data_IF_760646014526
#
_entry.id   IF_760646014526
#
_cell.length_a   1.000
_cell.length_b   1.000
_cell.length_c   1.000
_cell.angle_alpha   90.00
_cell.angle_beta   90.00
_cell.angle_gamma   90.00
#
_symmetry.space_group_name_H-M   'P 1'
#
loop_
_entity.id
_entity.type
_entity.pdbx_description
1 polymer ?
#
# COMPACT_ATOMS: atom_id res chain seq x y z
N UNK A 1 -23.51 1.74 10.24
CA UNK A 1 -23.16 2.89 10.73
C UNK A 1 -22.30 2.02 12.01
N UNK A 2 -21.20 2.85 12.34
CA UNK A 2 -20.15 2.47 13.40
C UNK A 2 -20.74 2.59 14.95
N UNK A 3 -21.39 2.74 15.33
CA UNK A 3 -21.79 3.11 16.57
C UNK A 3 -21.18 3.69 17.91
N UNK A 4 -21.13 2.95 18.56
CA UNK A 4 -19.91 3.69 19.27
C UNK A 4 -18.38 3.37 19.01
N UNK A 5 -18.29 2.38 17.75
CA UNK A 5 -16.64 2.73 17.17
C UNK A 5 -16.40 3.94 16.80
N UNK A 6 -16.99 4.42 16.14
CA UNK A 6 -17.12 6.08 15.50
C UNK A 6 -16.10 6.90 15.82
N UNK A 7 -15.26 7.59 14.68
CA UNK A 7 -14.65 8.65 15.35
C UNK A 7 -15.55 9.96 15.84
N UNK A 8 -16.38 9.72 15.56
CA UNK A 8 -16.94 11.60 15.58
C UNK A 8 -18.48 11.52 15.00
N UNK A 9 -19.36 12.01 15.59
CA UNK A 9 -20.96 12.44 14.71
C UNK A 9 -20.36 13.06 14.06
N UNK A 10 -21.52 13.16 12.75
CA UNK A 10 -21.71 13.76 11.18
C UNK A 10 -22.32 14.87 11.47
N UNK A 11 -22.08 16.14 11.18
CA UNK A 11 -22.92 17.39 11.88
C UNK A 11 -22.52 18.38 10.50
N UNK A 12 -23.96 18.99 10.13
CA UNK A 12 -23.61 20.09 9.38
C UNK A 12 -23.05 21.11 9.40
N UNK A 13 -22.47 22.07 8.91
CA UNK A 13 -21.21 23.06 8.40
C UNK A 13 -21.97 24.16 7.66
N UNK A 14 -22.04 25.46 8.19
CA UNK A 14 -22.17 26.60 7.28
C UNK A 14 -21.32 26.82 6.33
N UNK A 15 -21.27 27.85 5.49
CA UNK A 15 -20.44 28.04 4.85
C UNK A 15 -19.08 28.71 5.14
N UNK A 16 -19.45 29.76 6.35
CA UNK A 16 -18.03 30.10 6.88
C UNK A 16 -16.87 29.12 7.23
N UNK A 17 -17.83 28.31 8.39
CA UNK A 17 -17.09 27.08 8.39
C UNK A 17 -16.29 26.09 7.46
N UNK A 18 -17.01 26.14 6.37
CA UNK A 18 -16.07 24.75 5.23
C UNK A 18 -15.33 25.68 4.52
N UNK A 19 -15.28 27.08 4.53
CA UNK A 19 -14.27 27.95 4.01
C UNK A 19 -13.06 28.09 5.27
N UNK A 20 -12.90 27.95 6.30
CA UNK A 20 -12.32 28.05 7.70
C UNK A 20 -11.29 26.60 7.46
N UNK A 21 -12.24 25.47 7.27
CA UNK A 21 -11.69 23.79 7.15
C UNK A 21 -11.03 23.50 5.64
N UNK A 22 -11.52 23.82 4.50
CA UNK A 22 -10.55 23.96 3.39
C UNK A 22 -10.85 24.77 2.45
N UNK A 23 -9.78 26.37 2.70
CA UNK A 23 -9.92 27.56 2.36
C UNK A 23 -10.35 27.70 1.21
N UNK A 24 -9.29 26.21 0.26
CA UNK A 24 -9.16 26.24 -0.97
C UNK A 24 -10.43 25.84 -2.17
N UNK A 25 -11.53 25.46 -1.30
CA UNK A 25 -12.43 24.62 -2.11
C UNK A 25 -13.46 26.27 -2.77
N UNK A 26 -13.68 25.74 -4.25
CA UNK A 26 -14.63 26.86 -4.94
C UNK A 26 -16.04 27.60 -4.31
N UNK A 27 -15.93 28.75 -3.99
CA UNK A 27 -16.92 29.71 -3.73
C UNK A 27 -18.31 29.43 -3.87
N UNK A 28 -18.24 29.26 -5.07
CA UNK A 28 -19.20 29.66 -6.06
C UNK A 28 -20.13 28.20 -5.69
N UNK A 29 -21.55 28.78 -5.35
CA UNK A 29 -22.38 27.70 -5.19
C UNK A 29 -22.25 27.27 -4.00
N UNK A 30 -21.12 27.46 -3.76
CA UNK A 30 -21.28 26.92 -1.89
C UNK A 30 -22.00 27.48 -0.58
N UNK A 31 -22.71 26.56 -0.18
CA UNK A 31 -24.46 26.83 0.47
C UNK A 31 -23.59 26.13 1.99
N UNK A 32 -22.76 25.48 2.33
CA UNK A 32 -23.00 24.32 3.63
C UNK A 32 -22.13 23.21 3.35
N UNK A 33 -21.50 22.74 4.51
CA UNK A 33 -21.31 20.92 4.10
C UNK A 33 -21.52 20.35 4.93
N UNK A 34 -21.30 18.99 4.93
CA UNK A 34 -21.71 17.98 6.60
C UNK A 34 -20.33 17.39 6.68
N UNK A 35 -19.55 17.81 7.63
CA UNK A 35 -18.70 16.66 8.58
C UNK A 35 -18.83 15.47 8.58
N UNK A 36 -18.18 14.73 8.54
CA UNK A 36 -18.17 13.25 9.20
C UNK A 36 -16.61 12.62 9.30
N UNK A 37 -16.42 11.86 10.01
CA UNK A 37 -14.87 11.53 10.38
C UNK A 37 -14.48 9.82 9.98
N UNK A 38 -13.36 9.62 9.41
CA UNK A 38 -12.90 8.41 8.90
C UNK A 38 -11.44 8.32 9.31
N UNK A 39 -11.16 7.13 8.71
CA UNK A 39 -9.59 6.46 9.73
C UNK A 39 -9.07 6.90 8.14
N UNK A 40 -7.39 7.40 8.28
CA UNK A 40 -6.46 7.00 7.25
C UNK A 40 -5.40 6.42 8.20
N UNK A 41 -4.50 5.89 7.13
CA UNK A 41 -2.98 5.23 7.68
C UNK A 41 -2.56 4.96 6.55
N UNK A 42 -1.05 5.17 6.65
CA UNK A 42 0.00 4.11 5.36
C UNK A 42 -0.08 3.05 5.32
N UNK A 43 -0.52 2.74 4.39
CA UNK A 43 -0.34 1.09 3.96
C UNK A 43 0.67 0.36 3.47
N UNK A 44 1.83 0.76 3.03
CA UNK A 44 2.87 0.26 3.28
C UNK A 44 3.45 0.24 4.54
N UNK A 45 3.04 1.47 5.19
CA UNK A 45 4.11 1.21 6.66
C UNK A 45 3.36 0.50 7.26
N UNK A 46 2.21 0.09 7.52
CA UNK A 46 1.69 -0.91 7.70
C UNK A 46 1.75 -2.54 7.43
N UNK A 47 1.94 -2.61 6.53
CA UNK A 47 2.26 -3.87 5.65
C UNK A 47 4.14 -4.35 6.55
N UNK A 48 4.72 -3.10 6.73
CA UNK A 48 6.01 -3.82 7.22
C UNK A 48 5.62 -3.72 8.54
N UNK A 49 5.04 -2.79 9.58
CA UNK A 49 4.46 -3.10 10.59
C UNK A 49 4.01 -4.63 10.72
N UNK A 50 3.33 -4.91 10.72
CA UNK A 50 2.24 -6.13 9.90
C UNK A 50 3.57 -7.48 10.08
N UNK A 51 4.45 -7.15 9.34
CA UNK A 51 5.72 -8.11 9.19
C UNK A 51 6.56 -8.39 10.08
N UNK A 52 6.96 -7.40 10.41
CA UNK A 52 7.85 -7.51 11.90
C UNK A 52 6.92 -7.69 12.76
N UNK A 53 5.61 -7.55 13.10
CA UNK A 53 4.92 -8.03 14.23
C UNK A 53 4.64 -9.59 14.22
N UNK A 54 4.73 -10.01 13.11
CA UNK A 54 4.79 -11.68 12.48
C UNK A 54 6.42 -11.97 13.20
N UNK A 55 7.24 -11.03 12.68
CA UNK A 55 8.60 -11.76 13.02
C UNK A 55 9.09 -11.91 14.70
N UNK A 56 8.37 -10.45 15.70
CA UNK A 56 8.52 -10.82 16.83
C UNK A 56 7.17 -11.73 17.51
N UNK A 57 6.53 -12.54 16.82
CA UNK A 57 5.54 -13.66 17.22
C UNK A 57 6.33 -15.10 16.90
N UNK A 58 7.58 -14.81 16.39
CA UNK A 58 8.38 -15.97 15.61
C UNK A 58 8.57 -16.40 14.44
N UNK A 59 7.63 -15.36 13.29
CA UNK A 59 7.65 -16.00 11.70
C UNK A 59 8.72 -15.70 11.17
N UNK A 60 8.72 -16.51 10.48
CA UNK A 60 9.68 -16.59 9.21
C UNK A 60 9.79 -15.50 8.15
N UNK A 61 9.95 -14.56 8.00
CA UNK A 61 9.49 -13.29 6.85
C UNK A 61 10.36 -13.38 5.98
N UNK A 62 10.35 -13.55 4.39
CA UNK A 62 11.61 -13.29 3.28
C UNK A 62 11.09 -12.48 2.32
N UNK A 63 10.96 -11.31 2.19
CA UNK A 63 10.99 -10.41 0.99
C UNK A 63 11.73 -10.99 -0.53
N UNK A 64 11.41 -10.85 -1.87
CA UNK A 64 12.02 -11.15 -2.87
C UNK A 64 12.59 -12.68 -2.89
N UNK A 65 11.36 -13.69 -2.23
CA UNK A 65 11.59 -14.82 -2.54
C UNK A 65 10.15 -15.07 -3.48
N UNK A 66 10.15 -15.97 -4.50
CA UNK A 66 9.54 -16.24 -5.65
C UNK A 66 8.81 -17.55 -5.27
N UNK A 67 7.61 -17.52 -5.41
CA UNK A 67 7.16 -19.13 -5.42
C UNK A 67 6.92 -19.26 -6.63
N UNK A 68 7.47 -20.31 -7.38
CA UNK A 68 7.93 -21.40 -8.67
C UNK A 68 6.95 -22.23 -8.75
N UNK A 69 6.79 -23.05 -8.11
CA UNK A 69 5.74 -24.16 -8.16
C UNK A 69 5.12 -24.75 -6.65
N UNK A 70 4.41 -24.99 -6.62
CA UNK A 70 3.84 -26.34 -5.69
C UNK A 70 4.31 -27.71 -5.77
N UNK A 71 4.83 -28.20 -4.56
CA UNK A 71 5.50 -29.30 -4.59
C UNK A 71 4.16 -30.13 -3.87
N UNK A 72 4.09 -31.38 -4.51
CA UNK A 72 3.08 -32.17 -4.11
C UNK A 72 3.68 -33.77 -3.94
N UNK A 73 3.32 -34.21 -2.64
CA UNK A 73 3.20 -35.81 -2.54
C UNK A 73 2.80 -36.85 -3.15
N UNK A 74 3.12 -38.14 -3.25
CA UNK A 74 3.10 -39.55 -4.12
C UNK A 74 0.98 -39.72 -4.08
N UNK A 75 0.03 -38.46 -3.03
CA UNK A 75 -1.07 -38.90 -3.16
C UNK A 75 -1.67 -37.41 -3.60
N UNK A 76 -0.93 -36.28 -4.14
CA UNK A 76 -1.30 -35.12 -5.07
C UNK A 76 -1.82 -33.83 -3.84
N UNK A 77 -1.22 -34.52 -3.02
CA UNK A 77 -1.74 -33.37 -1.93
C UNK A 77 -0.37 -32.44 -2.07
N UNK A 78 -0.65 -31.12 -1.61
CA UNK A 78 0.12 -30.20 -1.44
C UNK A 78 1.30 -30.25 0.24
N UNK A 79 2.40 -30.19 -0.02
CA UNK A 79 3.32 -30.58 1.19
C UNK A 79 4.63 -29.67 0.91
N UNK A 80 4.65 -28.13 0.16
CA UNK A 80 5.46 -27.83 0.19
C UNK A 80 5.75 -26.49 -1.38
N UNK A 81 6.47 -25.56 -1.08
CA UNK A 81 6.54 -24.33 -2.36
C UNK A 81 8.14 -24.89 -3.06
N UNK A 82 8.17 -24.57 -4.30
CA UNK A 82 9.45 -24.22 -4.39
C UNK A 82 9.75 -22.93 -4.64
N UNK A 83 10.70 -22.02 -4.04
CA UNK A 83 10.93 -20.85 -4.34
C UNK A 83 12.56 -20.63 -4.90
N UNK A 84 12.07 -19.35 -5.40
CA UNK A 84 13.71 -18.25 -6.26
C UNK A 84 13.61 -17.43 -5.44
N UNK A 85 15.41 -17.02 -4.56
CA UNK A 85 15.52 -16.05 -4.23
C UNK A 85 15.77 -15.11 -5.28
N UNK A 86 15.26 -13.90 -5.46
CA UNK A 86 15.87 -12.89 -6.63
C UNK A 86 16.74 -12.07 -6.40
N UNK A 87 16.98 -11.97 -4.95
CA UNK A 87 18.37 -11.09 -4.88
C UNK A 87 19.65 -12.00 -4.64
N UNK A 88 19.70 -13.11 -3.81
CA UNK A 88 20.63 -13.96 -3.68
C UNK A 88 21.27 -15.02 -4.31
N UNK A 89 20.44 -15.23 -5.44
CA UNK A 89 20.32 -16.19 -6.32
C UNK A 89 19.78 -17.45 -5.81
N UNK A 90 19.98 -18.80 -6.61
CA UNK A 90 19.25 -20.12 -6.45
C UNK A 90 18.04 -19.96 -5.76
N UNK A 91 17.52 -21.55 -5.92
CA UNK A 91 16.13 -22.29 -6.16
C UNK A 91 16.21 -23.34 -4.78
N UNK A 92 15.22 -23.09 -3.86
CA UNK A 92 15.44 -24.08 -2.39
C UNK A 92 13.70 -24.51 -2.19
N UNK A 93 13.35 -25.68 -2.00
CA UNK A 93 12.13 -26.14 -1.28
C UNK A 93 11.51 -25.73 0.23
N UNK A 94 10.75 -25.12 0.26
CA UNK A 94 10.17 -25.35 1.47
C UNK A 94 9.16 -26.50 1.74
N UNK A 95 9.39 -27.31 3.14
CA UNK A 95 8.13 -28.33 3.14
C UNK A 95 6.90 -27.64 3.98
N UNK A 96 5.79 -27.80 3.72
CA UNK A 96 4.83 -27.73 4.58
C UNK A 96 3.89 -28.47 5.16
N UNK A 97 3.25 -28.17 6.25
CA UNK A 97 1.97 -28.90 6.48
C UNK A 97 0.40 -28.25 5.75
N UNK A 98 0.54 -27.02 5.14
CA UNK A 98 -0.16 -26.31 4.34
C UNK A 98 0.34 -25.39 3.38
N UNK A 99 -0.31 -24.69 2.53
CA UNK A 99 0.06 -24.07 2.22
C UNK A 99 -0.89 -22.72 1.65
N UNK A 100 -1.06 -21.51 1.99
CA UNK A 100 -1.94 -21.02 2.23
C UNK A 100 -1.47 -19.54 1.04
N UNK A 101 -2.48 -19.25 -0.14
CA UNK A 101 -2.31 -18.24 -1.25
C UNK A 101 -3.05 -17.01 -1.11
N UNK A 102 -2.02 -15.87 -0.36
CA UNK A 102 -3.06 -14.33 0.08
C UNK A 102 -2.00 -13.62 -1.16
N UNK A 103 -1.65 -13.97 -2.35
CA UNK A 103 -1.06 -13.08 -3.36
C UNK A 103 -2.04 -11.88 -4.04
N UNK A 104 -2.96 -11.62 -3.67
CA UNK A 104 -3.93 -10.60 -3.59
C UNK A 104 -4.47 -10.93 -5.36
N UNK A 105 -4.07 -9.83 -6.08
CA UNK A 105 -4.68 -9.71 -7.80
C UNK A 105 -3.88 -10.83 -8.38
N UNK A 106 -3.18 -11.64 -8.20
CA UNK A 106 -2.03 -12.84 -8.28
C UNK A 106 -2.61 -14.41 -7.99
N UNK A 107 -3.17 -13.85 -7.06
CA UNK A 107 -4.03 -15.01 -6.52
C UNK A 107 -4.08 -16.74 -7.53
N UNK A 108 -4.81 -16.08 -8.93
CA UNK A 108 -5.34 -16.86 -9.56
C UNK A 108 -4.11 -17.56 -10.71
N UNK A 109 -2.47 -17.25 -10.19
CA UNK A 109 -1.32 -17.65 -10.99
C UNK A 109 -1.26 -18.75 -9.76
N UNK A 110 -1.08 -18.48 -8.62
CA UNK A 110 -0.93 -19.60 -7.89
C UNK A 110 -1.58 -20.55 -7.74
N UNK A 111 -3.16 -20.67 -7.93
CA UNK A 111 -4.50 -21.51 -8.28
C UNK A 111 -4.42 -22.70 -9.48
N UNK A 112 -3.59 -21.79 -10.45
CA UNK A 112 -2.95 -22.59 -11.62
C UNK A 112 -2.22 -23.65 -11.53
N UNK A 113 -1.24 -22.74 -10.93
CA UNK A 113 0.16 -23.82 -10.44
C UNK A 113 -0.10 -24.87 -9.77
N UNK A 114 -1.70 -24.96 -9.13
CA UNK A 114 -2.29 -26.40 -8.74
C UNK A 114 -3.01 -26.80 -9.29
N UNK A 115 -4.20 -26.30 -10.30
CA UNK A 115 -5.17 -27.06 -11.90
C UNK A 115 -5.05 -25.80 -12.66
N UNK A 116 -4.20 -26.50 -13.67
CA UNK A 116 -3.91 -25.55 -14.81
C UNK A 116 -6.02 -24.96 -15.08
N UNK A 117 -6.85 -25.90 -15.13
CA UNK A 117 -8.37 -25.61 -15.27
C UNK A 117 -9.14 -24.72 -14.48
N UNK A 118 -8.61 -24.41 -13.66
CA UNK A 118 -9.13 -23.51 -12.69
C UNK A 118 -9.80 -22.47 -13.09
N UNK A 119 -10.72 -21.71 -12.97
CA UNK A 119 -11.62 -20.67 -13.65
C UNK A 119 -10.91 -19.50 -12.81
N UNK A 120 -10.62 -18.15 -13.46
CA UNK A 120 -10.50 -17.15 -12.72
C UNK A 120 -11.26 -16.70 -11.74
N UNK A 121 -10.43 -16.56 -10.32
CA UNK A 121 -11.46 -16.04 -9.29
C UNK A 121 -11.60 -14.24 -9.04
N UNK A 122 -10.39 -13.65 -9.65
CA UNK A 122 -10.39 -12.09 -9.81
C UNK A 122 -10.50 -11.08 -10.76
N UNK A 123 -10.82 -10.37 -10.25
CA UNK A 123 -11.16 -9.52 -11.90
C UNK A 123 -10.45 -8.01 -10.85
N UNK A 124 -9.62 -7.59 -11.58
CA UNK A 124 -8.71 -6.77 -11.08
C UNK A 124 -9.20 -5.21 -11.61
N UNK A 125 -9.41 -4.09 -10.74
CA UNK A 125 -9.76 -3.01 -11.01
C UNK A 125 -8.89 -2.42 -10.33
N UNK A 126 -8.23 -0.95 -11.57
CA UNK A 126 -7.22 -0.25 -11.48
C UNK A 126 -7.95 0.87 -10.98
N UNK A 127 -6.90 1.46 -9.74
CA UNK A 127 -7.38 3.03 -9.15
C UNK A 127 -6.59 3.74 -9.31
N UNK A 128 -6.82 5.08 -9.46
CA UNK A 128 -5.63 6.00 -9.75
C UNK A 128 -5.75 6.87 -8.67
N UNK A 129 -4.40 7.25 -8.30
CA UNK A 129 -4.36 8.75 -7.38
C UNK A 129 -3.47 9.59 -8.73
N UNK A 130 -3.65 11.03 -8.25
CA UNK A 130 -2.78 12.12 -8.07
C UNK A 130 -1.85 12.53 -6.87
N UNK A 131 -1.21 13.10 -6.81
CA UNK A 131 -0.53 14.20 -5.83
C UNK A 131 -0.24 15.36 -5.97
N UNK A 132 -1.34 16.30 -5.14
CA UNK A 132 -0.25 17.82 -5.79
C UNK A 132 0.16 18.15 -4.54
N UNK A 133 0.35 19.46 -4.60
CA UNK A 133 0.86 20.43 -3.23
C UNK A 133 -0.32 20.58 -2.29
N UNK A 134 -0.19 20.65 -1.16
CA UNK A 134 -1.25 21.06 0.13
C UNK A 134 -1.66 21.95 0.13
N UNK A 135 -1.24 23.23 -0.70
CA UNK A 135 -1.97 24.31 -1.01
C UNK A 135 -3.32 24.84 -1.83
N UNK A 136 -3.57 23.49 -2.33
CA UNK A 136 -4.93 23.26 -3.33
C UNK A 136 -5.86 23.10 -2.25
N UNK A 137 -5.88 22.26 -1.19
CA UNK A 137 -7.02 22.33 -0.20
C UNK A 137 -6.66 23.59 0.72
N UNK A 138 -5.34 24.04 1.15
CA UNK A 138 -5.28 24.84 2.23
C UNK A 138 -5.19 24.45 3.59
N UNK A 139 -5.95 23.44 3.82
CA UNK A 139 -6.58 23.16 5.27
C UNK A 139 -6.07 21.89 5.48
N UNK A 140 -6.51 21.14 6.92
CA UNK A 140 -6.63 19.76 7.68
C UNK A 140 -7.94 18.94 7.11
N UNK A 141 -8.96 18.99 6.59
CA UNK A 141 -9.75 18.35 6.91
C UNK A 141 -9.90 17.89 4.91
N UNK A 142 -10.54 16.73 4.87
CA UNK A 142 -10.09 15.95 3.15
C UNK A 142 -11.49 16.73 2.77
N UNK A 143 -11.60 16.98 1.67
CA UNK A 143 -12.68 16.83 0.74
C UNK A 143 -13.15 15.83 0.12
N UNK A 144 -14.67 15.71 0.44
CA UNK A 144 -15.03 14.21 -0.21
C UNK A 144 -16.26 15.25 -1.58
N UNK A 145 -16.04 14.79 -2.65
CA UNK A 145 -17.06 15.31 -3.94
C UNK A 145 -17.87 13.74 -3.79
N UNK A 146 -19.24 13.79 -3.49
CA UNK A 146 -20.05 12.60 -3.51
C UNK A 146 -20.82 12.05 -5.09
N UNK A 147 -20.46 13.09 -5.74
CA UNK A 147 -20.88 12.43 -7.12
C UNK A 147 -19.82 12.74 -8.59
N UNK A 148 -19.41 12.73 -8.76
CA UNK A 148 -18.78 12.72 -9.83
C UNK A 148 -19.50 12.70 -11.34
N UNK A 149 -19.02 13.04 -12.32
CA UNK A 149 -19.58 12.89 -13.75
C UNK A 149 -20.26 12.01 -14.41
N UNK A 150 -19.49 10.92 -13.48
CA UNK A 150 -20.21 9.49 -13.74
C UNK A 150 -20.72 8.29 -12.57
N UNK A 151 -20.82 9.14 -11.69
CA UNK A 151 -21.71 8.89 -10.27
C UNK A 151 -20.67 8.04 -9.47
N UNK A 152 -19.38 8.18 -9.64
CA UNK A 152 -18.10 8.32 -8.00
C UNK A 152 -18.28 8.68 -7.64
N UNK A 153 -17.55 8.73 -6.45
CA UNK A 153 -17.41 9.24 -5.09
C UNK A 153 -15.69 9.69 -5.78
N UNK A 154 -15.04 11.02 -5.74
CA UNK A 154 -13.14 11.43 -5.22
C UNK A 154 -13.60 12.01 -4.28
N UNK A 155 -12.10 11.82 -3.51
CA UNK A 155 -11.79 12.49 -2.71
C UNK A 155 -10.15 13.21 -2.85
N UNK A 156 -9.99 14.39 -2.22
CA UNK A 156 -9.15 15.05 -2.06
C UNK A 156 -8.76 15.08 -0.35
N UNK A 157 -7.63 14.43 -0.19
CA UNK A 157 -7.23 13.67 1.51
C UNK A 157 -5.76 14.30 1.74
N UNK A 158 -5.58 15.27 2.31
CA UNK A 158 -4.23 15.77 3.05
C UNK A 158 -3.35 14.23 3.30
N UNK A 159 -2.35 14.32 3.10
CA UNK A 159 -1.03 13.24 2.96
C UNK A 159 0.03 13.90 3.11
N UNK A 160 0.92 13.91 4.53
CA UNK A 160 2.22 14.48 4.34
C UNK A 160 2.88 15.56 3.74
N UNK A 161 1.69 16.55 3.91
CA UNK A 161 1.92 17.72 3.57
C UNK A 161 1.64 18.10 1.82
N UNK A 162 1.16 17.70 1.60
CA UNK A 162 0.69 17.12 -0.07
C UNK A 162 -1.29 16.41 0.39
N UNK A 163 -1.74 16.89 -1.39
CA UNK A 163 -3.27 16.22 -1.22
C UNK A 163 -3.05 15.17 -2.18
N UNK A 164 -3.77 14.04 -1.67
CA UNK A 164 -3.87 13.17 -2.56
C UNK A 164 -5.79 13.23 -3.33
N UNK A 165 -5.53 13.39 -4.56
CA UNK A 165 -6.89 13.58 -5.33
C UNK A 165 -7.39 11.98 -6.46
N UNK A 166 -8.63 11.37 -5.77
CA UNK A 166 -8.62 10.04 -6.30
C UNK A 166 -10.00 9.68 -5.74
N UNK A 167 -10.42 8.64 -6.13
CA UNK A 167 -9.92 7.72 -7.03
C UNK A 167 -10.82 7.31 -8.72
N UNK A 168 -10.02 6.59 -9.69
CA UNK A 168 -10.37 6.23 -10.14
C UNK A 168 -11.11 4.57 -10.01
N UNK A 169 -12.20 4.08 -11.03
CA UNK A 169 -12.34 2.43 -10.91
C UNK A 169 -12.18 1.99 -12.21
N UNK A 170 -11.18 1.54 -12.21
CA UNK A 170 -11.18 0.77 -13.93
C UNK A 170 -11.14 -0.74 -14.26
N UNK A 171 -11.89 -1.67 -14.72
CA UNK A 171 -11.67 -2.80 -14.62
C UNK A 171 -10.48 -2.51 -15.76
N UNK A 172 -9.58 -3.97 -15.77
CA UNK A 172 -8.20 -4.54 -15.95
C UNK A 172 -8.17 -5.76 -16.05
N UNK A 173 -7.85 -5.98 -17.62
CA UNK A 173 -7.31 -7.87 -17.82
C UNK A 173 -6.35 -8.05 -17.51
N UNK A 174 -5.93 -7.48 -17.04
CA UNK A 174 -4.08 -7.71 -16.80
C UNK A 174 -3.56 -7.33 -15.42
N UNK A 175 -3.06 -7.99 -14.86
CA UNK A 175 -2.02 -7.99 -13.21
C UNK A 175 -0.77 -7.88 -13.49
N UNK A 176 -0.61 -6.98 -13.03
CA UNK A 176 0.68 -6.29 -13.69
C UNK A 176 0.92 -5.99 -12.10
N UNK A 177 2.58 -6.10 -11.44
CA UNK A 177 2.47 -5.44 -10.34
C UNK A 177 2.67 -4.17 -10.76
N UNK A 178 3.19 -3.59 -11.21
CA UNK A 178 3.21 -2.44 -11.49
C UNK A 178 2.12 -1.62 -12.82
N UNK A 179 1.19 -1.01 -12.30
CA UNK A 179 -0.24 -0.62 -13.16
C UNK A 179 0.13 1.05 -13.27
N UNK A 180 -0.15 1.70 -14.53
CA UNK A 180 0.25 2.69 -15.28
C UNK A 180 -1.36 3.72 -15.04
N UNK A 181 -1.22 4.58 -15.00
CA UNK A 181 -2.75 5.18 -15.01
C UNK A 181 -2.83 5.90 -16.44
N UNK A 182 -4.25 5.66 -16.86
CA UNK A 182 -4.66 6.19 -18.59
C UNK A 182 -4.62 7.98 -18.72
N UNK A 183 -4.00 8.21 -19.68
CA UNK A 183 -4.40 9.92 -19.36
C UNK A 183 -6.00 10.22 -19.44
N UNK A 184 -6.75 9.49 -20.10
CA UNK A 184 -8.16 9.43 -19.33
C UNK A 184 -8.65 9.59 -18.05
N UNK A 185 -8.03 8.91 -17.08
CA UNK A 185 -8.37 8.49 -15.68
C UNK A 185 -7.35 9.62 -14.98
N UNK A 186 -6.38 10.08 -15.47
CA UNK A 186 -5.83 11.20 -15.38
C UNK A 186 -6.50 12.64 -15.29
N UNK A 187 -7.11 12.79 -16.83
CA UNK A 187 -8.40 13.63 -16.96
C UNK A 187 -9.38 14.02 -16.37
N UNK A 188 -9.91 12.55 -16.20
CA UNK A 188 -11.16 12.57 -15.42
C UNK A 188 -10.81 13.26 -13.79
N UNK A 189 -10.00 12.70 -13.65
CA UNK A 189 -9.32 13.13 -11.68
C UNK A 189 -9.27 14.71 -11.87
N UNK A 190 -8.76 15.16 -12.66
CA UNK A 190 -7.71 16.89 -12.89
C UNK A 190 -9.13 17.70 -12.92
N UNK A 191 -10.52 17.35 -13.88
CA UNK A 191 -11.17 17.89 -14.37
C UNK A 191 -12.41 17.49 -13.49
N UNK A 192 -12.46 16.87 -12.53
CA UNK A 192 -13.21 16.48 -11.67
C UNK A 192 -13.14 17.49 -9.93
N UNK A 193 -11.85 16.77 -10.21
CA UNK A 193 -11.29 18.13 -8.44
C UNK A 193 -11.18 19.68 -8.99
N UNK A 194 -11.22 19.61 -10.02
CA UNK A 194 -10.69 21.79 -10.56
C UNK A 194 -12.64 22.11 -10.75
N UNK A 195 -13.61 21.44 -10.63
CA UNK A 195 -14.79 21.64 -9.99
C UNK A 195 -15.15 22.22 -8.86
N UNK A 196 -14.51 22.16 -7.82
CA UNK A 196 -14.98 22.07 -6.37
C UNK A 196 -13.13 22.62 -5.60
N UNK A 197 -12.46 22.85 -6.61
CA UNK A 197 -11.47 23.79 -6.03
C UNK A 197 -11.23 24.80 -7.07
N UNK A 198 -10.88 25.64 -5.82
CA UNK A 198 -10.83 27.35 -6.02
C UNK A 198 -9.58 27.79 -7.02
N UNK A 199 -8.44 26.85 -6.87
CA UNK A 199 -7.46 26.45 -8.14
C UNK A 199 -7.24 25.32 -8.75
N UNK A 200 -7.64 25.49 -10.20
CA UNK A 200 -7.96 24.19 -10.70
C UNK A 200 -6.69 23.39 -11.07
N UNK A 201 -6.24 22.11 -10.26
CA UNK A 201 -4.80 21.61 -10.85
C UNK A 201 -4.96 21.40 -12.30
N UNK A 202 -3.36 21.50 -13.14
CA UNK A 202 -3.29 21.00 -13.78
C UNK A 202 -2.17 19.91 -14.19
N UNK A 203 -1.72 19.27 -15.06
CA UNK A 203 -1.11 18.41 -15.36
C UNK A 203 0.49 18.80 -14.91
N UNK A 204 1.19 19.66 -15.28
CA UNK A 204 2.35 20.35 -14.37
C UNK A 204 2.17 20.67 -12.44
N UNK A 205 1.00 20.61 -12.37
CA UNK A 205 0.78 20.72 -10.41
C UNK A 205 0.76 19.27 -10.15
N UNK A 206 1.00 18.51 -10.55
CA UNK A 206 1.35 16.94 -10.12
C UNK A 206 2.34 16.29 -9.74
N UNK A 207 2.93 16.28 -8.79
CA UNK A 207 3.88 15.76 -8.23
C UNK A 207 4.28 14.88 -8.39
N UNK A 208 3.17 13.44 -8.42
CA UNK A 208 3.30 12.14 -8.42
C UNK A 208 1.97 11.46 -9.23
N UNK A 209 1.94 10.71 -10.04
CA UNK A 209 0.94 9.87 -10.49
C UNK A 209 1.17 8.12 -10.19
N UNK A 210 -0.46 7.78 -9.05
CA UNK A 210 0.19 6.31 -9.40
C UNK A 210 -1.03 5.61 -9.09
N UNK A 211 -1.39 4.09 -9.47
CA UNK A 211 -2.24 3.69 -9.94
C UNK A 211 -2.00 2.21 -8.60
N UNK A 212 -2.91 1.59 -8.41
CA UNK A 212 -2.99 0.33 -7.79
C UNK A 212 -4.30 -0.87 -8.15
N UNK A 213 -3.68 -2.10 -8.05
CA UNK A 213 -5.31 -2.90 -8.61
C UNK A 213 -5.79 -3.18 -7.16
N UNK A 214 -6.86 -3.38 -7.50
CA UNK A 214 -7.96 -3.99 -6.46
C UNK A 214 -8.09 -5.52 -6.80
N UNK A 215 -8.47 -6.65 -5.88
CA UNK A 215 -8.57 -7.84 -6.29
C UNK A 215 -10.17 -8.01 -6.24
N UNK A 216 -10.56 -7.54 -6.65
CA UNK A 216 -12.30 -7.92 -6.73
C UNK A 216 -12.18 -9.23 -6.90
N UNK A 217 -13.31 -10.09 -6.17
CA UNK A 217 -13.90 -11.18 -6.57
C UNK A 217 -14.83 -11.42 -7.86
N UNK A 218 -14.28 -11.95 -8.64
CA UNK A 218 -15.28 -12.84 -9.48
C UNK A 218 -16.89 -12.95 -9.49
N UNK A 219 -17.21 -12.51 -9.69
CA UNK A 219 -18.94 -12.60 -9.43
C UNK A 219 -19.18 -14.11 -10.31
N UNK A 220 -20.24 -14.81 -9.22
CA UNK A 220 -20.56 -16.56 -9.69
C UNK A 220 -21.23 -16.39 -10.72
N UNK A 221 -21.26 -15.46 -11.24
CA UNK A 221 -22.91 -15.41 -12.59
C UNK A 221 -22.16 -14.27 -13.54
N UNK A 222 -22.40 -14.63 -15.03
CA UNK A 222 -21.59 -14.08 -15.59
C UNK A 222 -22.16 -12.52 -16.00
N UNK A 223 -23.34 -11.82 -15.84
CA UNK A 223 -24.08 -10.80 -15.67
C UNK A 223 -23.53 -9.61 -15.35
N UNK A 224 -22.84 -9.68 -14.24
CA UNK A 224 -21.99 -8.18 -13.41
C UNK A 224 -21.14 -7.41 -14.81
N UNK A 225 -21.27 -7.32 -15.59
CA UNK A 225 -20.35 -5.96 -15.83
C UNK A 225 -20.02 -5.13 -15.22
N UNK A 226 -20.59 -4.51 -14.34
CA UNK A 226 -20.24 -3.52 -13.26
C UNK A 226 -19.38 -3.27 -12.34
N UNK A 227 -17.87 -3.07 -11.85
CA UNK A 227 -17.18 -3.47 -10.39
C UNK A 227 -18.14 -2.91 -9.72
N UNK A 228 -19.18 -2.28 -9.54
CA UNK A 228 -19.57 -1.37 -8.49
C UNK A 228 -20.73 -2.76 -7.76
N UNK A 229 -20.94 -3.54 -8.53
CA UNK A 229 -21.87 -4.38 -8.13
C UNK A 229 -21.78 -6.13 -7.39
N UNK A 230 -19.66 -5.97 -7.88
CA UNK A 230 -19.11 -7.27 -7.18
C UNK A 230 -19.15 -7.07 -5.49
N UNK A 231 -19.39 -7.76 -5.07
CA UNK A 231 -19.23 -7.98 -3.12
C UNK A 231 -17.81 -7.96 -2.75
N UNK A 232 -17.66 -6.70 -1.66
CA UNK A 232 -16.24 -6.59 -1.24
C UNK A 232 -15.69 -7.24 0.00
N UNK A 233 -16.85 -8.62 0.04
CA UNK A 233 -16.30 -9.69 0.97
C UNK A 233 -15.06 -10.69 0.17
N UNK A 234 -14.26 -10.69 1.71
CA UNK A 234 -13.33 -12.21 1.25
C UNK A 234 -14.28 -13.62 1.10
N UNK A 235 -13.19 -14.11 0.03
CA UNK A 235 -13.97 -15.37 -0.06
C UNK A 235 -12.37 -16.68 -0.21
N UNK A 236 -12.53 -17.76 0.54
CA UNK A 236 -11.66 -18.69 0.37
C UNK A 236 -11.77 -19.97 -0.08
N UNK A 237 -11.04 -20.04 -0.90
CA UNK A 237 -11.10 -21.52 -1.82
C UNK A 237 -10.03 -22.69 -1.18
N UNK A 238 -10.89 -23.69 -1.16
CA UNK A 238 -10.44 -25.01 -0.95
C UNK A 238 -9.87 -26.02 -2.08
N UNK A 239 -8.76 -25.90 -2.69
CA UNK A 239 -8.58 -27.19 -3.10
C UNK A 239 -8.31 -28.33 -2.94
N UNK A 240 -8.93 -29.82 -3.89
CA UNK A 240 -8.98 -31.17 -3.20
C UNK A 240 -7.31 -31.51 -3.21
N UNK A 241 -6.07 -30.48 -3.61
CA UNK A 241 -5.08 -31.29 -3.32
C UNK A 241 -4.42 -30.19 -2.05
N UNK A 242 -5.16 -29.35 -0.82
CA UNK A 242 -4.67 -28.87 -0.17
C UNK A 242 -4.55 -27.50 -0.14
N UNK A 243 -4.35 -26.88 -1.28
CA UNK A 243 -4.02 -25.34 -1.26
C UNK A 243 -5.47 -24.62 -0.54
N UNK A 244 -5.42 -23.54 0.29
CA UNK A 244 -6.42 -22.38 0.09
C UNK A 244 -5.77 -21.20 0.28
N UNK A 245 -6.94 -21.01 -1.21
CA UNK A 245 -6.34 -19.56 -1.39
C UNK A 245 -7.62 -18.62 -0.37
N UNK A 246 -7.21 -17.20 -0.67
CA UNK A 246 -7.74 -16.06 -0.18
C UNK A 246 -7.91 -15.31 -1.40
N UNK A 247 -9.27 -14.01 -1.73
CA UNK A 247 -8.77 -13.16 -2.06
C UNK A 247 -10.30 -12.10 -2.17
N UNK A 248 -10.82 -11.38 -2.48
CA UNK A 248 -11.35 -9.77 -2.42
C UNK A 248 -11.28 -9.32 -0.89
N UNK A 249 -12.19 -8.51 -0.17
CA UNK A 249 -12.07 -8.01 0.86
C UNK A 249 -11.84 -6.52 0.80
N UNK A 250 -10.87 -6.06 2.00
CA UNK A 250 -10.59 -4.96 1.89
C UNK A 250 -9.49 -4.57 2.67
N UNK A 251 -8.35 -3.79 2.53
CA UNK A 251 -6.85 -4.18 3.89
C UNK A 251 -7.42 -3.34 4.93
N UNK A 252 -8.32 -2.90 5.19
CA UNK A 252 -8.79 -2.40 6.39
C UNK A 252 -9.32 -3.96 7.24
N UNK A 253 -9.44 -4.76 6.88
CA UNK A 253 -10.32 -5.88 7.49
C UNK A 253 -9.17 -7.13 6.84
N UNK A 254 -7.93 -6.80 6.97
CA UNK A 254 -6.82 -7.64 6.99
C UNK A 254 -6.71 -8.69 8.27
N UNK A 255 -7.31 -8.23 9.47
CA UNK A 255 -6.92 -9.03 10.70
C UNK A 255 -8.01 -10.12 10.47
N UNK A 256 -9.49 -9.69 10.37
CA UNK A 256 -10.40 -10.80 9.97
C UNK A 256 -10.19 -12.14 8.98
N UNK A 257 -10.26 -11.48 7.88
CA UNK A 257 -9.33 -12.12 7.12
C UNK A 257 -8.38 -13.25 6.81
N UNK A 258 -7.38 -12.78 8.11
CA UNK A 258 -5.82 -13.36 8.29
C UNK A 258 -6.97 -14.44 9.33
N UNK A 259 -7.70 -14.53 10.17
CA UNK A 259 -8.20 -15.29 11.26
C UNK A 259 -9.03 -16.03 10.60
N UNK A 260 -9.83 -15.84 9.76
CA UNK A 260 -10.91 -16.70 8.68
C UNK A 260 -10.33 -17.88 7.76
N UNK A 261 -9.36 -17.24 6.81
CA UNK A 261 -8.16 -18.35 6.48
C UNK A 261 -7.29 -19.38 7.41
N UNK A 262 -6.69 -18.68 8.44
CA UNK A 262 -6.07 -19.56 9.22
C UNK A 262 -6.96 -20.67 9.78
N UNK A 263 -8.03 -20.25 9.99
CA UNK A 263 -9.24 -20.84 10.92
C UNK A 263 -10.03 -22.68 9.96
N UNK A 264 -9.94 -21.91 9.10
CA UNK A 264 -9.80 -22.92 7.44
C UNK A 264 -8.92 -23.38 7.23
N UNK A 265 -7.54 -23.32 7.20
CA UNK A 265 -6.44 -24.21 7.23
C UNK A 265 -6.36 -25.02 8.57
N UNK A 266 -6.22 -24.68 9.65
CA UNK A 266 -6.45 -25.26 10.66
C UNK A 266 -7.16 -26.26 10.65
N UNK A 267 -8.81 -26.21 10.60
CA UNK A 267 -9.75 -27.14 9.94
C UNK A 267 -9.39 -27.97 9.17
N UNK A 268 -9.05 -27.51 8.17
CA UNK A 268 -8.45 -28.83 6.69
C UNK A 268 -7.41 -29.42 6.88
N UNK A 269 -6.39 -29.30 7.51
CA UNK A 269 -5.10 -29.53 8.14
C UNK A 269 -4.83 -30.50 9.06
N UNK A 270 -5.94 -30.55 9.77
CA UNK A 270 -5.83 -31.45 11.10
C UNK A 270 -4.52 -30.53 11.97
N UNK A 271 -4.42 -29.48 12.00
CA UNK A 271 -3.53 -28.84 13.09
C UNK A 271 -4.22 -28.19 14.65
N UNK A 272 -2.96 -28.43 15.75
CA UNK A 272 -3.12 -27.97 16.67
C UNK A 272 -3.59 -26.30 16.93
N UNK A 273 -3.83 -26.08 17.22
CA UNK A 273 -4.40 -24.67 17.79
C UNK A 273 -5.18 -23.62 18.56
N UNK A 274 -4.37 -22.68 19.05
CA UNK A 274 -4.96 -21.60 19.82
C UNK A 274 -6.19 -21.02 19.66
N UNK A 275 -7.04 -20.66 20.22
CA UNK A 275 -7.89 -19.26 20.02
C UNK A 275 -7.14 -18.23 19.74
N UNK A 276 -7.82 -17.21 18.27
CA UNK A 276 -7.30 -15.86 18.29
C UNK A 276 -7.02 -15.27 19.08
N UNK A 277 -6.14 -14.72 19.06
CA UNK A 277 -5.61 -13.53 19.56
C UNK A 277 -5.31 -12.28 19.45
N UNK A 278 -5.67 -11.97 18.16
CA UNK A 278 -4.87 -11.04 17.59
C UNK A 278 -5.94 -9.73 17.94
N UNK A 279 -7.14 -9.72 18.02
CA UNK A 279 -8.52 -8.97 17.95
C UNK A 279 -7.72 -7.56 19.01
N UNK A 280 -6.65 -7.62 19.73
CA UNK A 280 -6.47 -6.79 21.11
C UNK A 280 -5.00 -7.26 20.45
N UNK A 281 -4.07 -7.17 19.32
CA UNK A 281 -2.85 -7.25 20.00
C UNK A 281 -2.18 -5.95 19.40
N UNK A 282 -1.28 -5.86 20.07
CA UNK A 282 -0.44 -4.29 19.94
C UNK A 282 0.85 -4.95 18.93
N UNK A 283 0.75 -4.01 17.99
CA UNK A 283 1.61 -4.15 16.52
C UNK A 283 3.05 -3.87 16.86
N UNK A 284 3.83 -4.49 16.47
CA UNK A 284 5.61 -3.77 16.23
C UNK A 284 5.50 -2.39 16.37
N UNK A 285 6.52 -1.63 17.33
CA UNK A 285 6.61 -0.18 16.94
C UNK A 285 5.37 0.27 18.14
N UNK A 286 4.54 0.05 18.66
CA UNK A 286 3.46 0.32 19.15
C UNK A 286 3.58 1.16 20.75
N UNK A 287 3.01 2.71 20.72
CA UNK A 287 3.99 3.43 21.50
C UNK A 287 2.35 4.40 21.86
N UNK A 288 2.12 4.15 23.29
CA UNK A 288 1.09 4.95 24.01
C UNK A 288 1.17 6.82 23.62
N UNK A 289 0.64 7.71 23.45
CA UNK A 289 0.53 8.71 23.42
C UNK A 289 2.22 9.43 21.90
N UNK A 290 1.68 8.69 20.79
CA UNK A 290 2.81 9.03 20.02
C UNK A 290 2.26 11.07 19.33
N UNK A 291 3.63 11.22 19.39
CA UNK A 291 3.30 13.06 19.07
C UNK A 291 3.35 13.03 17.22
N UNK A 292 1.79 13.12 16.84
CA UNK A 292 2.25 13.20 15.45
C UNK A 292 2.15 14.46 15.01
N UNK A 293 2.57 15.68 15.50
CA UNK A 293 3.34 17.01 14.87
C UNK A 293 4.30 16.88 13.77
N UNK A 294 5.32 15.51 13.92
CA UNK A 294 6.47 15.29 12.84
C UNK A 294 5.97 14.33 12.18
N UNK A 295 6.92 13.97 11.34
CA UNK A 295 7.03 12.48 10.19
C UNK A 295 7.36 11.18 10.99
N UNK A 296 7.91 10.94 11.88
CA UNK A 296 8.66 10.09 12.99
C UNK A 296 7.51 9.32 13.39
N UNK A 297 6.36 10.16 13.93
CA UNK A 297 5.61 9.18 14.19
C UNK A 297 4.83 8.02 13.67
N UNK A 298 5.16 7.76 12.17
CA UNK A 298 4.75 6.27 11.82
C UNK A 298 5.91 5.22 12.66
N UNK A 299 7.03 5.41 13.01
CA UNK A 299 7.50 4.99 13.28
C UNK A 299 7.29 3.92 14.72
N UNK A 300 6.62 4.60 15.35
CA UNK A 300 6.28 4.57 16.80
C UNK A 300 7.60 4.34 17.74
N UNK A 301 7.41 3.36 18.62
CA UNK A 301 8.76 3.25 19.62
C UNK A 301 9.93 2.98 18.89
N UNK A 302 10.02 2.65 17.36
CA UNK A 302 11.21 2.39 16.67
C UNK A 302 12.24 4.19 16.36
N UNK A 303 10.90 5.03 16.68
CA UNK A 303 12.03 6.09 16.93
C UNK A 303 12.96 6.05 17.52
N UNK A 304 13.04 5.53 18.98
CA UNK A 304 14.44 5.37 19.70
C UNK A 304 15.94 5.08 19.15
N UNK A 305 15.31 4.17 18.27
CA UNK A 305 16.43 3.48 17.48
C UNK A 305 16.78 4.42 16.41
N UNK A 306 16.57 4.66 15.38
CA UNK A 306 16.78 5.96 14.46
C UNK A 306 17.05 7.18 15.03
N UNK A 307 16.86 7.24 16.60
CA UNK A 307 17.32 8.33 17.21
C UNK A 307 18.95 8.18 17.70
N UNK A 308 18.97 6.94 18.19
CA UNK A 308 20.26 6.31 18.25
C UNK A 308 21.10 6.05 16.91
N UNK A 309 20.97 6.09 15.83
CA UNK A 309 21.58 6.04 14.85
C UNK A 309 21.80 6.89 14.37
N UNK A 310 21.00 8.38 14.57
CA UNK A 310 21.30 9.51 14.30
C UNK A 310 22.93 9.93 15.39
N UNK A 311 22.43 9.99 16.28
CA UNK A 311 23.50 10.25 17.97
C UNK A 311 24.49 9.72 17.68
N UNK A 312 25.22 7.91 17.18
CA UNK A 312 26.26 7.32 17.36
C UNK A 312 27.11 7.59 15.73
N UNK A 313 26.45 7.55 14.53
CA UNK A 313 27.07 7.17 13.51
C UNK A 313 26.78 8.93 12.41
N UNK A 314 27.97 9.34 12.45
CA UNK A 314 28.34 10.17 11.34
C UNK A 314 27.88 10.99 10.34
N UNK A 315 27.17 11.78 10.10
CA UNK A 315 26.15 11.62 8.88
C UNK A 315 24.61 11.26 8.50
N UNK A 316 24.62 10.46 9.94
CA UNK A 316 22.92 9.95 9.91
C UNK A 316 22.18 10.73 9.81
N UNK A 317 22.47 11.85 10.79
CA UNK A 317 21.37 13.18 10.76
C UNK A 317 21.14 13.83 9.07
N UNK A 318 21.78 13.80 8.68
CA UNK A 318 21.78 14.63 7.26
C UNK A 318 20.74 14.06 6.14
N UNK A 319 19.86 15.31 5.98
CA UNK A 319 18.62 15.04 4.96
C UNK A 319 19.51 14.20 3.39
N UNK A 320 18.23 13.33 3.16
CA UNK A 320 17.92 12.54 2.06
C UNK A 320 18.12 13.73 0.69
N UNK A 321 17.37 14.39 0.78
CA UNK A 321 16.77 15.41 0.17
C UNK A 321 16.31 16.97 0.63
N UNK A 322 16.88 17.75 0.43
CA UNK A 322 17.13 19.42 1.36
C UNK A 322 15.02 19.63 1.71
N UNK A 323 14.10 19.25 0.74
CA UNK A 323 13.02 19.80 1.11
C UNK A 323 11.91 18.20 1.97
N UNK A 324 12.99 17.21 1.89
CA UNK A 324 11.99 16.60 2.84
C UNK A 324 12.81 15.80 4.46
N UNK A 325 12.04 15.80 4.85
CA UNK A 325 12.57 15.43 6.64
C UNK A 325 13.49 13.79 6.89
N UNK A 326 13.13 13.23 5.89
CA UNK A 326 13.52 12.18 5.20
C UNK A 326 15.60 12.04 5.64
N UNK A 327 16.29 11.48 6.56
CA UNK A 327 17.44 11.35 7.01
C UNK A 327 17.50 10.17 6.39
N UNK A 328 19.37 10.27 6.19
CA UNK A 328 20.09 8.76 6.32
C UNK A 328 20.17 8.00 7.22
N UNK A 329 19.41 8.38 8.78
CA UNK A 329 19.52 7.18 9.45
C UNK A 329 17.95 6.34 9.31
N UNK A 330 17.03 7.12 8.46
CA UNK A 330 15.43 6.19 8.28
C UNK A 330 16.00 4.98 7.02
N UNK A 331 17.23 5.49 6.09
CA UNK A 331 17.78 4.59 5.44
C UNK A 331 18.54 3.42 6.11
N UNK A 332 19.50 3.74 6.84
CA UNK A 332 19.98 2.87 7.32
C UNK A 332 19.15 2.04 8.50
N UNK A 333 17.93 2.54 8.91
CA UNK A 333 17.20 1.80 10.13
C UNK A 333 16.39 0.85 9.26
N UNK A 334 15.89 0.98 7.69
CA UNK A 334 14.97 0.33 6.47
C UNK A 334 16.08 -0.78 6.74
N UNK A 335 17.10 -0.72 6.30
CA UNK A 335 17.84 -1.68 6.30
C UNK A 335 18.01 -2.96 7.05
N UNK A 336 18.58 -2.20 8.22
CA UNK A 336 19.16 -2.88 9.13
C UNK A 336 17.25 -3.74 9.88
N UNK A 337 16.55 -3.06 10.03
CA UNK A 337 15.56 -3.50 10.72
C UNK A 337 14.20 -3.47 9.70
N UNK A 338 13.72 -3.32 8.14
CA UNK A 338 12.74 -3.50 7.91
C UNK A 338 13.53 -4.41 6.32
N UNK A 339 13.89 -4.82 6.05
CA UNK A 339 14.12 -5.60 5.15
C UNK A 339 14.69 -5.10 4.20
N UNK A 340 14.47 -3.64 3.81
CA UNK A 340 14.77 -3.07 2.86
C UNK A 340 15.74 -3.30 2.14
N UNK A 341 16.33 -3.58 0.86
CA UNK A 341 17.20 -4.29 -0.07
C UNK A 341 17.32 -3.38 -1.26
N UNK A 342 16.94 -2.65 -2.03
CA UNK A 342 16.61 -1.98 -2.65
C UNK A 342 16.17 -0.13 -2.83
N UNK A 343 17.16 0.74 -3.66
CA UNK A 343 16.38 2.21 -3.31
C UNK A 343 14.81 2.18 -3.07
N UNK A 344 14.14 1.40 -4.13
CA UNK A 344 12.82 1.19 -4.45
C UNK A 344 12.26 1.34 -2.98
N UNK A 345 12.69 0.17 -2.50
CA UNK A 345 12.48 -0.33 -0.91
C UNK A 345 12.13 0.97 0.19
N UNK A 346 13.21 1.40 -0.35
CA UNK A 346 13.38 2.72 0.80
C UNK A 346 12.81 3.90 0.24
N UNK A 347 12.93 4.61 -1.15
CA UNK A 347 11.78 5.56 -1.88
C UNK A 347 10.64 5.23 -1.61
N UNK A 348 9.91 4.35 -1.44
CA UNK A 348 8.65 3.82 -2.56
C UNK A 348 7.91 3.58 -0.90
N UNK A 349 8.19 2.61 -0.58
CA UNK A 349 7.78 2.11 0.51
C UNK A 349 8.00 2.01 2.46
N UNK A 350 9.13 2.67 2.60
CA UNK A 350 9.51 3.01 3.72
C UNK A 350 9.11 4.76 4.11
N UNK A 351 9.70 5.05 3.34
CA UNK A 351 9.37 6.92 3.35
C UNK A 351 8.48 7.49 3.00
N UNK A 352 8.48 6.76 1.73
CA UNK A 352 7.30 7.28 0.55
C UNK A 352 7.67 8.27 -0.11
N UNK A 353 8.43 8.53 -0.91
CA UNK A 353 8.77 9.98 -1.08
C UNK A 353 8.91 9.76 -2.73
N UNK A 354 8.76 8.54 -3.03
CA UNK A 354 8.24 8.51 -4.37
C UNK A 354 6.96 9.31 -4.73
N UNK A 355 5.58 8.89 -3.62
CA UNK A 355 4.39 8.84 -4.09
C UNK A 355 4.18 10.08 -3.39
N UNK A 356 5.26 11.36 -2.80
CA UNK A 356 4.95 12.62 -2.53
C UNK A 356 5.46 13.43 -3.43
N UNK A 357 6.52 12.99 -3.58
CA UNK A 357 7.17 13.66 -4.82
C UNK A 357 8.41 13.49 -5.86
N UNK A 358 7.62 12.11 -7.41
CA UNK A 358 8.48 11.42 -7.83
C UNK A 358 9.82 12.11 -8.12
N UNK A 359 10.18 13.50 -8.55
CA UNK A 359 11.02 14.14 -8.96
C UNK A 359 11.99 14.20 -8.10
N UNK A 360 11.35 14.90 -6.52
CA UNK A 360 12.59 14.73 -5.49
C UNK A 360 12.91 13.36 -5.20
N UNK A 361 12.55 12.00 -5.01
CA UNK A 361 12.61 10.77 -4.94
C UNK A 361 13.89 10.45 -5.95
N UNK A 362 13.77 10.96 -7.32
CA UNK A 362 15.08 10.27 -8.39
C UNK A 362 16.15 11.13 -8.02
N UNK A 363 15.77 12.62 -6.95
CA UNK A 363 17.26 13.41 -6.35
C UNK A 363 17.74 12.83 -5.56
N UNK A 364 16.49 12.02 -4.63
CA UNK A 364 17.74 11.62 -3.23
C UNK A 364 17.87 10.19 -3.85
N UNK A 365 17.62 9.65 -5.05
CA UNK A 365 18.25 8.12 -5.76
C UNK A 365 19.61 8.00 -4.63
N UNK A 366 20.61 8.84 -5.45
CA UNK A 366 22.19 8.22 -5.33
C UNK A 366 22.65 8.45 -4.29
N UNK A 367 22.30 9.22 -2.48
CA UNK A 367 22.27 9.35 -1.96
C UNK A 367 21.93 8.00 -0.59
N UNK A 368 20.30 7.52 -1.66
CA UNK A 368 19.91 6.48 -0.57
C UNK A 368 20.92 5.11 -1.45
N UNK A 369 21.33 5.15 -2.61
CA UNK A 369 21.75 3.88 -2.72
C UNK A 369 23.60 3.83 -2.56
N UNK A 370 24.28 4.68 -1.95
CA UNK A 370 25.29 5.01 -1.43
C UNK A 370 25.49 4.37 -0.09
N UNK A 371 23.94 4.68 0.57
CA UNK A 371 24.10 4.41 2.10
C UNK A 371 24.11 2.86 2.17
N UNK A 372 22.74 2.60 1.29
CA UNK A 372 22.35 1.34 1.09
C UNK A 372 23.32 0.09 0.60
N UNK A 373 24.33 0.49 -0.41
CA UNK A 373 25.10 -0.33 -0.90
C UNK A 373 26.42 -0.35 0.59
N UNK A 374 26.51 0.58 1.27
CA UNK A 374 27.53 0.26 2.30
C UNK A 374 26.96 -0.69 3.50
N UNK A 375 25.70 -0.36 3.81
CA UNK A 375 25.17 -1.29 4.67
C UNK A 375 24.57 -2.71 4.43
N UNK A 376 24.45 -3.00 3.03
CA UNK A 376 23.95 -4.38 2.50
C UNK A 376 25.64 -5.01 1.66
N UNK A 377 26.85 -4.47 1.58
CA UNK A 377 28.14 -4.34 1.21
C UNK A 377 28.17 -4.55 0.17
N UNK A 378 27.70 -4.07 -0.65
CA UNK A 378 27.20 -4.01 -2.29
C UNK A 378 28.08 -3.03 -2.54
N UNK A 379 28.68 -3.30 -3.80
CA UNK A 379 29.48 -2.26 -4.71
C UNK A 379 29.58 -1.43 -5.59
N UNK A 380 30.26 -0.38 -6.17
CA UNK A 380 29.56 0.85 -7.25
C UNK A 380 29.08 0.32 -8.49
N UNK A 381 29.30 -0.94 -8.74
CA UNK A 381 28.07 -1.56 -9.52
C UNK A 381 27.10 -1.92 -9.87
N UNK A 382 26.47 -2.24 -8.11
CA UNK A 382 25.45 -2.35 -7.85
C UNK A 382 25.12 -0.90 -7.40
N UNK A 383 25.20 -0.08 -7.20
CA UNK A 383 25.00 1.38 -6.47
C UNK A 383 24.05 1.93 -8.11
N UNK A 384 24.83 2.20 -9.11
CA UNK A 384 24.85 2.46 -10.36
C UNK A 384 23.77 1.69 -10.65
N UNK A 385 23.09 0.60 -10.68
CA UNK A 385 22.45 -0.33 -11.06
C UNK A 385 21.10 0.08 -10.27
N UNK A 386 21.18 0.36 -9.04
CA UNK A 386 20.09 0.58 -8.15
C UNK A 386 19.25 1.92 -8.79
N UNK A 387 19.93 3.13 -8.89
CA UNK A 387 19.95 4.28 -9.22
C UNK A 387 19.35 4.30 -10.38
N UNK A 388 19.96 3.76 -11.68
CA UNK A 388 18.98 3.33 -12.77
C UNK A 388 18.02 2.99 -12.86
N UNK A 389 17.65 1.51 -12.01
CA UNK A 389 16.41 0.97 -11.78
C UNK A 389 15.63 1.79 -11.68
N UNK A 390 15.47 2.13 -10.29
CA UNK A 390 15.03 3.78 -9.03
C UNK A 390 14.30 4.42 -10.26
N UNK A 391 15.48 5.33 -11.05
CA UNK A 391 15.01 6.29 -12.36
C UNK A 391 13.98 5.54 -13.33
N UNK A 392 14.08 5.00 -13.74
CA UNK A 392 13.42 4.13 -14.55
C UNK A 392 11.75 3.63 -14.38
N UNK A 393 12.13 2.93 -13.11
CA UNK A 393 10.37 3.15 -12.11
C UNK A 393 9.87 4.05 -12.06
N UNK A 394 10.74 5.22 -11.71
CA UNK A 394 9.92 6.71 -10.41
C UNK A 394 9.35 7.49 -11.99
N UNK A 395 10.33 7.06 -13.14
CA UNK A 395 9.79 8.23 -14.50
C UNK A 395 8.22 7.89 -14.66
N UNK A 396 7.64 6.75 -14.74
CA UNK A 396 6.62 6.30 -14.62
C UNK A 396 5.52 6.57 -13.59
N UNK A 397 6.03 7.61 -13.06
CA UNK A 397 5.11 8.15 -11.86
C UNK A 397 5.42 9.56 -11.88
N UNK A 398 5.69 10.71 -12.90
CA UNK A 398 5.99 11.99 -13.32
C UNK A 398 5.04 12.12 -14.78
N UNK A 399 4.06 12.78 -14.51
CA UNK A 399 3.20 13.31 -15.96
C UNK A 399 4.34 14.65 -16.63
N UNK A 400 4.22 13.65 -17.93
CA UNK A 400 4.89 14.67 -18.97
C UNK A 400 3.71 15.45 -20.00
N UNK A 401 4.51 16.83 -19.58
CA UNK A 401 3.43 17.55 -20.53
C UNK A 401 2.64 17.61 -21.52
#
# INVERSE_FOLDING_TARGET
>A
MAGSLGFGKSLPLSKKTVLEEIPMIAHDKLRGGIVYHDGQFDDSRMAITLALSAMDAGAVCLNYVNVESLIKDGAGKICGVRADDKIGGGKFDISAKTVINCTGVFVDDIMKMDAPENSRKVRPSRGVHLVVDASFLGGKSALMIPKTTDGRVLFGVPWHGKVILGTTDTPVDSDTPEPRASDEEIGFILDQAGQYLAKKPTRKDVLCVFAGLRPLAAPTHSDSKKTKEISRSHKIYRAESGLISITGGKWTTYRAMAEDVLNAAIKQSGLSAKPCSTANLKLHGYLENTDRSGWDYVYGSDIFKINDIISKEPGAGEPIHPKYPFKAAHVIFAARNELAQTVEDVLARRVRMLFLDARAAIEAAPKVAEILARELGRDKNWENAQIQEFKNLASGYILND
#
